data_IF_441420241185
#
_entry.id   IF_441420241185
#
_cell.length_a   1.000
_cell.length_b   1.000
_cell.length_c   1.000
_cell.angle_alpha   90.00
_cell.angle_beta   90.00
_cell.angle_gamma   90.00
#
_symmetry.space_group_name_H-M   'P 1'
#
loop_
_entity.id
_entity.type
_entity.pdbx_description
1 polymer ?
#
# COMPACT_ATOMS: atom_id res chain seq x y z
N UNK A 1 22.98 13.20 -6.41
CA UNK A 1 22.41 11.64 -5.80
C UNK A 1 21.40 11.12 -7.16
N UNK A 2 21.98 9.58 -6.57
CA UNK A 2 21.63 8.73 -7.90
C UNK A 2 20.27 8.38 -7.27
N UNK A 3 19.29 9.37 -8.06
CA UNK A 3 17.78 9.08 -8.13
C UNK A 3 17.92 7.19 -8.29
N UNK A 4 17.33 6.20 -7.36
CA UNK A 4 16.85 5.17 -7.45
C UNK A 4 15.71 5.11 -8.07
N UNK A 5 15.98 4.81 -9.54
CA UNK A 5 14.90 4.17 -10.28
C UNK A 5 14.15 2.90 -10.24
N UNK A 6 13.07 2.51 -10.24
CA UNK A 6 12.19 1.58 -10.13
C UNK A 6 11.72 1.23 -11.23
N UNK A 7 11.42 -0.37 -11.64
CA UNK A 7 11.09 -0.91 -13.08
C UNK A 7 9.40 -0.91 -12.63
N UNK A 8 8.53 -0.42 -13.54
CA UNK A 8 7.21 0.00 -13.32
C UNK A 8 6.26 0.00 -14.73
N UNK A 9 5.40 -0.39 -14.51
CA UNK A 9 4.86 -0.80 -15.78
C UNK A 9 3.07 0.09 -15.42
N UNK A 10 2.82 1.37 -16.95
CA UNK A 10 2.26 2.56 -16.67
C UNK A 10 0.64 1.14 -17.25
N UNK A 11 -0.14 1.09 -16.39
CA UNK A 11 -1.68 0.88 -17.46
C UNK A 11 -2.48 2.11 -17.84
N UNK A 12 -2.96 1.96 -18.92
CA UNK A 12 -3.98 3.11 -19.08
C UNK A 12 -5.00 2.59 -19.43
N UNK A 13 -6.40 3.15 -18.97
CA UNK A 13 -7.75 2.66 -18.87
C UNK A 13 -8.26 2.49 -20.70
N UNK A 14 -7.27 2.88 -21.68
CA UNK A 14 -7.44 2.42 -22.83
C UNK A 14 -7.26 0.82 -23.39
N UNK A 15 -6.65 0.38 -22.15
CA UNK A 15 -5.91 -1.39 -21.46
C UNK A 15 -4.25 -1.24 -22.57
N UNK A 16 -4.14 -0.18 -23.29
CA UNK A 16 -2.58 -0.20 -23.49
C UNK A 16 -1.50 -0.20 -22.19
N UNK A 17 -0.26 -0.16 -22.22
CA UNK A 17 0.92 -0.25 -21.23
C UNK A 17 1.98 0.37 -21.72
N UNK A 18 2.85 0.55 -20.72
CA UNK A 18 4.25 1.03 -21.50
C UNK A 18 5.08 1.01 -20.02
N UNK A 19 6.39 0.23 -20.55
CA UNK A 19 7.06 -0.42 -19.33
C UNK A 19 8.37 0.84 -19.53
N UNK A 20 8.43 0.73 -18.26
CA UNK A 20 10.05 1.37 -18.24
C UNK A 20 10.35 1.96 -16.16
N UNK A 21 11.20 3.11 -16.70
CA UNK A 21 11.93 3.12 -15.07
C UNK A 21 10.76 4.52 -14.24
N UNK A 22 10.68 4.52 -13.23
CA UNK A 22 10.49 5.29 -12.27
C UNK A 22 10.63 6.16 -11.21
N UNK A 23 11.25 6.94 -10.78
CA UNK A 23 11.86 7.70 -9.90
C UNK A 23 10.78 7.07 -8.74
N UNK A 24 11.79 6.69 -7.77
CA UNK A 24 10.83 6.22 -6.56
C UNK A 24 10.22 7.11 -5.73
N UNK A 25 10.10 7.90 -5.64
CA UNK A 25 9.36 9.30 -5.26
C UNK A 25 9.64 10.96 -6.59
N UNK A 26 8.34 11.26 -6.23
CA UNK A 26 8.48 12.80 -7.16
C UNK A 26 8.37 12.34 -8.71
N UNK A 27 7.61 10.77 -9.36
CA UNK A 27 7.54 10.97 -10.67
C UNK A 27 5.82 11.14 -11.06
N UNK A 28 5.27 12.05 -10.30
CA UNK A 28 4.15 12.68 -10.60
C UNK A 28 4.20 14.78 -10.57
N UNK A 29 4.10 14.73 -11.86
CA UNK A 29 4.29 16.50 -12.09
C UNK A 29 3.21 16.87 -13.44
N UNK A 30 2.50 18.19 -12.38
CA UNK A 30 2.05 18.63 -13.76
C UNK A 30 0.59 17.90 -14.15
N UNK A 31 0.48 17.01 -12.93
CA UNK A 31 -0.74 16.28 -13.68
C UNK A 31 -0.49 15.10 -14.70
N UNK A 32 0.86 14.39 -14.94
CA UNK A 32 1.31 13.67 -15.43
C UNK A 32 2.09 13.02 -14.60
N UNK A 33 2.15 11.29 -14.94
CA UNK A 33 3.64 10.55 -14.55
C UNK A 33 4.39 10.31 -15.60
N UNK A 34 5.21 10.63 -14.97
CA UNK A 34 6.76 10.58 -15.89
C UNK A 34 8.21 9.39 -16.03
N UNK A 35 7.90 8.78 -16.79
CA UNK A 35 8.35 7.55 -17.26
C UNK A 35 9.57 7.37 -17.80
N UNK A 36 10.56 7.03 -17.83
CA UNK A 36 11.88 6.59 -18.53
C UNK A 36 11.48 5.31 -19.28
N UNK A 37 10.82 5.57 -21.19
CA UNK A 37 11.03 4.19 -21.32
C UNK A 37 12.07 3.39 -21.69
N UNK A 38 11.86 2.56 -22.21
CA UNK A 38 13.01 1.31 -22.54
C UNK A 38 14.20 1.72 -23.54
N UNK A 39 13.97 2.61 -24.29
CA UNK A 39 14.92 3.39 -25.24
C UNK A 39 15.10 4.60 -24.89
N UNK A 40 15.44 4.63 -23.87
CA UNK A 40 15.93 6.03 -23.24
C UNK A 40 15.06 7.10 -23.33
N UNK A 41 13.83 7.53 -23.50
CA UNK A 41 12.65 8.51 -24.10
C UNK A 41 12.09 8.72 -22.75
N UNK A 42 12.31 10.20 -22.21
CA UNK A 42 10.98 10.67 -21.25
C UNK A 42 9.87 10.38 -21.74
N UNK A 43 8.89 9.89 -20.96
CA UNK A 43 7.30 10.20 -21.67
C UNK A 43 6.29 10.67 -20.34
N UNK A 44 5.63 11.49 -20.75
CA UNK A 44 4.58 11.99 -19.97
C UNK A 44 3.64 11.88 -20.05
N UNK A 45 2.88 10.93 -19.15
CA UNK A 45 1.28 10.18 -19.35
C UNK A 45 0.56 11.46 -18.49
N UNK A 46 -0.71 11.50 -19.09
CA UNK A 46 -1.92 12.34 -18.22
C UNK A 46 -2.12 11.11 -17.16
N UNK A 47 -2.53 12.29 -16.24
CA UNK A 47 -2.90 10.86 -14.83
C UNK A 47 -4.14 10.60 -15.24
N UNK A 48 -5.00 11.73 -15.99
CA UNK A 48 -6.21 10.92 -16.20
C UNK A 48 -6.60 9.67 -17.06
N UNK A 49 -5.62 9.63 -17.64
CA UNK A 49 -5.36 7.93 -18.60
C UNK A 49 -4.84 7.16 -18.23
N UNK A 50 -4.30 7.41 -16.48
CA UNK A 50 -3.65 6.42 -16.03
C UNK A 50 -4.29 5.66 -15.11
N UNK A 51 -4.86 4.57 -14.73
CA UNK A 51 -5.61 3.57 -14.67
C UNK A 51 -4.96 3.19 -12.86
N UNK A 52 -3.69 2.47 -13.32
CA UNK A 52 -2.46 2.26 -12.46
C UNK A 52 -1.05 1.99 -12.34
N UNK A 53 -0.31 2.97 -11.58
CA UNK A 53 0.87 2.49 -11.98
C UNK A 53 1.81 1.06 -11.26
N UNK A 54 2.38 0.23 -11.54
CA UNK A 54 2.51 -1.00 -11.04
C UNK A 54 4.04 -1.30 -10.96
N UNK A 55 4.49 -1.04 -9.75
CA UNK A 55 6.29 -1.51 -9.68
C UNK A 55 6.57 -2.99 -9.55
N UNK A 56 7.29 -3.47 -10.67
CA UNK A 56 7.60 -4.88 -11.09
C UNK A 56 9.12 -4.84 -10.83
N UNK A 57 9.28 -6.71 -10.47
CA UNK A 57 10.26 -7.57 -10.52
C UNK A 57 11.37 -7.03 -11.78
N UNK A 58 10.02 -7.31 -12.63
CA UNK A 58 10.88 -7.69 -14.40
C UNK A 58 9.69 -7.19 -15.37
N UNK A 59 10.16 -7.00 -16.47
CA UNK A 59 9.50 -6.13 -17.88
C UNK A 59 9.04 -8.05 -18.58
N UNK A 60 9.84 -8.52 -18.05
CA UNK A 60 9.49 -9.81 -18.95
C UNK A 60 8.65 -10.85 -18.19
N UNK A 61 7.44 -10.55 -17.78
CA UNK A 61 6.65 -11.82 -16.71
C UNK A 61 6.52 -13.15 -17.47
N UNK A 62 6.30 -13.49 -18.51
CA UNK A 62 5.92 -14.51 -19.45
C UNK A 62 4.52 -13.79 -19.83
N UNK A 63 3.77 -13.02 -19.55
CA UNK A 63 2.54 -12.15 -20.07
C UNK A 63 2.44 -11.00 -21.04
N UNK A 64 2.42 -11.14 -21.95
CA UNK A 64 2.55 -9.89 -23.35
C UNK A 64 1.05 -9.06 -22.80
N UNK A 65 0.11 -9.56 -22.89
CA UNK A 65 -1.12 -8.67 -22.07
C UNK A 65 -1.40 -8.15 -20.94
N UNK A 66 -0.45 -8.87 -20.16
CA UNK A 66 -0.81 -8.46 -18.56
C UNK A 66 0.58 -8.68 -17.60
N UNK A 67 1.71 -7.88 -18.54
CA UNK A 67 2.91 -8.06 -17.56
C UNK A 67 2.95 -7.55 -16.31
N UNK A 68 2.04 -6.84 -15.64
CA UNK A 68 2.00 -6.91 -14.35
C UNK A 68 1.88 -8.06 -13.41
N UNK A 69 0.83 -9.06 -14.16
CA UNK A 69 0.80 -10.03 -13.39
C UNK A 69 0.32 -10.18 -12.28
N UNK A 70 -1.55 -9.51 -11.58
CA UNK A 70 -1.90 -9.74 -10.47
C UNK A 70 -2.49 -11.54 -10.45
N UNK A 71 -1.65 -12.35 -9.89
CA UNK A 71 -2.28 -13.50 -9.35
C UNK A 71 -3.83 -13.28 -8.48
N UNK A 72 -3.58 -12.78 -7.78
CA UNK A 72 -4.53 -12.09 -6.30
C UNK A 72 -4.97 -10.77 -6.65
N UNK A 73 -6.15 -10.36 -7.14
CA UNK A 73 -7.23 -9.08 -6.80
C UNK A 73 -7.72 -9.00 -5.58
N UNK A 74 -7.82 -9.99 -4.64
CA UNK A 74 -8.62 -9.87 -3.85
C UNK A 74 -7.99 -10.67 -2.52
N UNK A 75 -8.14 -10.38 -1.35
CA UNK A 75 -7.62 -11.74 0.12
C UNK A 75 -8.77 -12.16 0.66
N UNK A 76 -8.09 -13.81 0.57
CA UNK A 76 -8.63 -14.89 1.05
C UNK A 76 -9.20 -14.93 2.04
N UNK A 77 -8.39 -13.99 2.88
CA UNK A 77 -8.67 -13.55 4.70
C UNK A 77 -8.25 -12.41 5.02
N UNK A 78 -8.08 -12.07 6.65
CA UNK A 78 -7.08 -11.00 6.90
C UNK A 78 -5.83 -10.87 6.66
N UNK A 79 -5.31 -9.74 5.91
CA UNK A 79 -4.03 -9.44 5.75
C UNK A 79 -2.83 -9.67 6.32
N UNK A 80 -1.99 -10.23 6.64
CA UNK A 80 -0.84 -10.39 7.09
C UNK A 80 -0.08 -9.38 7.52
N UNK A 81 0.14 -7.95 6.82
CA UNK A 81 1.03 -7.00 6.97
C UNK A 81 0.38 -5.88 7.78
N UNK A 82 0.78 -4.59 7.58
CA UNK A 82 0.19 -3.57 8.93
C UNK A 82 -0.14 -2.73 7.56
N UNK A 83 -1.77 -2.06 8.04
CA UNK A 83 -1.91 -0.41 7.59
C UNK A 83 -3.40 -0.60 7.12
N UNK A 84 -3.95 -0.05 6.12
CA UNK A 84 -5.46 0.23 5.93
C UNK A 84 -5.98 -1.22 4.98
N UNK A 85 -6.49 -2.03 4.90
CA UNK A 85 -7.46 -2.19 4.42
C UNK A 85 -7.87 -2.19 3.49
N UNK A 86 -7.71 -1.54 1.95
CA UNK A 86 -8.99 -1.21 1.42
C UNK A 86 -9.42 -1.94 0.29
N UNK A 87 -10.90 -1.78 -0.03
CA UNK A 87 -11.24 -2.52 -1.29
C UNK A 87 -11.39 -1.54 -1.86
N UNK A 88 -10.91 -1.98 -3.22
CA UNK A 88 -11.16 -0.84 -4.68
C UNK A 88 -12.26 -0.63 -5.79
N UNK A 89 -12.81 0.04 -5.93
CA UNK A 89 -13.81 0.10 -7.68
C UNK A 89 -13.07 1.09 -8.32
N UNK A 90 -12.67 0.61 -9.55
CA UNK A 90 -12.38 1.30 -10.26
C UNK A 90 -13.27 2.27 -11.21
N UNK A 91 -12.72 3.10 -12.28
CA UNK A 91 -14.23 3.45 -12.92
C UNK A 91 -14.32 2.89 -14.15
N UNK A 92 -13.61 2.07 -14.86
CA UNK A 92 -13.65 0.50 -15.69
C UNK A 92 -14.39 -0.41 -14.87
N UNK A 93 -14.72 -0.37 -13.82
CA UNK A 93 -15.65 -1.83 -13.03
C UNK A 93 -14.73 -2.36 -12.19
N UNK A 94 -13.46 -2.88 -12.52
CA UNK A 94 -12.07 -3.55 -12.46
C UNK A 94 -11.85 -3.41 -10.56
N UNK A 95 -11.51 -4.35 -9.89
CA UNK A 95 -11.91 -3.99 -8.12
C UNK A 95 -10.37 -4.75 -7.78
N UNK A 96 -9.71 -4.21 -6.70
CA UNK A 96 -8.32 -4.23 -6.59
C UNK A 96 -8.56 -4.22 -5.14
N UNK A 97 -8.16 -4.91 -4.11
CA UNK A 97 -7.67 -5.37 -2.68
C UNK A 97 -6.39 -4.95 -2.35
N UNK A 98 -5.89 -4.59 -1.27
CA UNK A 98 -4.67 -4.37 -0.93
C UNK A 98 -4.08 -3.63 0.42
N UNK A 99 -3.48 -3.24 0.94
CA UNK A 99 -3.05 -2.71 1.70
C UNK A 99 -2.13 -1.39 1.77
N UNK A 100 -2.80 -0.16 2.36
CA UNK A 100 -2.11 1.18 2.43
C UNK A 100 -1.26 1.57 3.45
N UNK A 101 -0.64 1.96 3.59
CA UNK A 101 0.18 2.56 4.72
C UNK A 101 -0.70 3.70 5.75
N UNK A 102 -1.12 3.55 6.42
CA UNK A 102 -1.94 4.68 7.71
C UNK A 102 -0.78 5.60 7.43
N UNK A 103 -1.14 6.06 6.91
CA UNK A 103 -0.15 7.36 6.77
C UNK A 103 -0.40 8.49 6.14
N UNK A 104 0.42 9.86 5.95
CA UNK A 104 0.06 10.92 5.44
C UNK A 104 -0.10 10.69 4.16
N UNK A 105 1.18 10.10 3.08
CA UNK A 105 0.47 9.89 1.46
C UNK A 105 -0.65 8.73 1.25
N UNK A 106 -1.82 9.09 1.98
CA UNK A 106 -3.31 8.49 1.70
C UNK A 106 -3.93 10.25 1.08
N UNK A 107 -3.20 11.08 1.97
CA UNK A 107 -3.62 12.51 1.50
C UNK A 107 -3.41 13.11 0.61
N UNK A 108 -1.99 12.50 -0.43
CA UNK A 108 -1.65 12.92 -1.33
C UNK A 108 -2.50 13.36 -2.46
N UNK A 109 -2.79 14.34 -2.92
CA UNK A 109 -3.81 14.80 -4.34
C UNK A 109 -4.09 14.05 -5.56
N UNK A 110 -2.45 13.29 -5.92
CA UNK A 110 -2.28 13.05 -6.77
C UNK A 110 -2.46 11.11 -7.25
N UNK A 111 -2.32 10.76 -5.88
CA UNK A 111 -2.95 9.09 -5.85
C UNK A 111 -2.08 8.76 -4.21
N UNK A 112 -2.52 7.45 -4.20
CA UNK A 112 -1.58 6.93 -2.96
C UNK A 112 -1.20 5.53 -3.36
N UNK A 113 0.06 4.53 -2.39
CA UNK A 113 0.36 3.32 -2.85
C UNK A 113 -0.64 2.37 -1.89
N UNK A 114 -0.69 1.55 -2.72
CA UNK A 114 -1.09 0.09 -2.76
C UNK A 114 -0.30 -1.23 -2.53
N UNK A 115 0.27 -2.23 -1.29
CA UNK A 115 0.52 -2.94 -1.48
C UNK A 115 -0.83 -4.15 -1.86
N UNK A 116 -0.31 -5.12 -2.94
CA UNK A 116 -1.45 -6.24 -3.56
C UNK A 116 -1.42 -7.33 -2.55
N UNK A 117 -2.22 -8.12 -2.47
CA UNK A 117 -2.45 -8.87 -1.82
C UNK A 117 -1.61 -10.49 -1.82
N UNK A 118 -1.26 -10.22 -3.38
CA UNK A 118 -0.09 -11.68 -3.46
C UNK A 118 1.34 -10.49 -3.91
N UNK A 119 2.32 -10.50 -3.22
CA UNK A 119 3.66 -9.90 -3.54
C UNK A 119 5.10 -10.87 -3.86
N UNK A 120 4.28 -12.42 -4.42
CA UNK A 120 5.09 -12.72 -5.17
C UNK A 120 4.92 -13.06 -6.27
N UNK A 121 3.72 -12.29 -7.11
CA UNK A 121 3.72 -11.97 -8.07
C UNK A 121 4.58 -11.46 -8.62
N UNK A 122 4.53 -11.04 -10.33
CA UNK A 122 5.91 -10.08 -10.70
C UNK A 122 5.11 -8.43 -9.96
N UNK A 123 4.02 -8.04 -9.77
CA UNK A 123 3.46 -6.70 -8.77
C UNK A 123 3.80 -6.98 -7.76
N UNK A 124 4.95 -5.77 -7.11
CA UNK A 124 5.15 -5.63 -5.51
C UNK A 124 4.73 -5.16 -4.93
N UNK A 125 4.08 -3.60 -5.81
CA UNK A 125 3.17 -2.07 -5.21
C UNK A 125 2.59 -1.68 -6.56
N UNK A 126 1.74 -1.33 -5.60
CA UNK A 126 0.54 -0.35 -7.57
C UNK A 126 0.25 1.23 -6.58
N UNK A 127 0.46 2.13 -7.81
CA UNK A 127 0.22 3.81 -7.45
C UNK A 127 -0.70 3.75 -7.91
N UNK A 128 -2.02 4.05 -7.71
CA UNK A 128 -3.30 4.37 -7.49
C UNK A 128 -3.78 5.86 -7.80
N UNK A 129 -3.91 6.46 -9.18
CA UNK A 129 -4.54 8.17 -9.24
C UNK A 129 -5.66 8.28 -8.55
N UNK A 130 -5.89 8.85 -8.09
CA UNK A 130 -7.01 9.33 -7.14
C UNK A 130 -8.39 9.21 -8.53
N UNK A 131 -8.01 10.34 -9.77
CA UNK A 131 -8.69 10.06 -10.54
C UNK A 131 -9.39 8.41 -11.34
N UNK A 132 -8.16 7.59 -10.78
CA UNK A 132 -8.73 6.34 -11.26
C UNK A 132 -10.16 5.59 -10.55
N UNK A 133 -10.40 6.30 -9.28
CA UNK A 133 -11.03 5.34 -8.25
C UNK A 133 -12.55 5.96 -8.70
N UNK A 134 -13.63 4.91 -8.66
CA UNK A 134 -14.41 5.31 -8.39
C UNK A 134 -15.43 5.34 -7.31
N UNK A 135 -14.99 4.08 -6.25
CA UNK A 135 -15.31 3.75 -4.97
C UNK A 135 -14.22 3.12 -4.55
N UNK A 136 -13.85 3.45 -2.96
CA UNK A 136 -12.89 3.24 -1.83
C UNK A 136 -13.99 2.54 -0.34
N UNK A 137 -13.49 1.44 -0.22
CA UNK A 137 -13.96 1.14 1.23
C UNK A 137 -12.88 0.64 1.55
N UNK A 138 -12.80 1.09 3.09
CA UNK A 138 -11.75 0.74 4.51
C UNK A 138 -12.37 -0.31 4.83
N UNK A 139 -11.84 -0.92 4.68
CA UNK A 139 -12.10 -2.74 4.92
C UNK A 139 -12.21 -3.31 6.51
N UNK A 140 -10.60 -2.78 6.88
CA UNK A 140 -10.50 -2.82 8.22
C UNK A 140 -8.89 -1.76 8.86
N UNK A 141 -8.56 -1.61 9.85
CA UNK A 141 -7.41 -1.44 10.23
C UNK A 141 -6.82 -2.20 10.86
N UNK A 142 -5.21 -2.39 9.80
CA UNK A 142 -4.69 -3.97 10.35
C UNK A 142 -3.66 -3.46 10.82
N UNK A 143 -3.32 -3.76 12.22
CA UNK A 143 -2.37 -3.56 12.94
C UNK A 143 -1.56 -4.56 13.94
N UNK A 144 -0.03 -5.02 13.18
CA UNK A 144 0.29 -5.74 14.27
C UNK A 144 -0.14 -5.45 16.04
N UNK A 145 -0.20 -6.67 16.51
CA UNK A 145 -0.36 -6.80 18.13
C UNK A 145 0.99 -6.68 18.59
N UNK A 146 1.52 -4.87 18.75
CA UNK A 146 2.39 -4.89 19.44
C UNK A 146 2.70 -5.42 21.00
N UNK A 147 3.09 -6.38 20.90
CA UNK A 147 3.57 -7.15 22.30
C UNK A 147 3.73 -6.00 23.39
N UNK A 148 2.91 -5.63 23.80
CA UNK A 148 2.83 -4.50 24.96
C UNK A 148 3.99 -5.29 25.77
N UNK A 149 5.84 -4.69 25.82
CA UNK A 149 6.36 -5.00 26.95
C UNK A 149 5.88 -4.74 27.63
N UNK A 150 5.87 -5.22 28.99
CA UNK A 150 5.06 -4.75 30.05
C UNK A 150 6.13 -3.92 30.64
N UNK A 151 5.50 -2.65 31.25
CA UNK A 151 6.66 -1.81 31.91
C UNK A 151 7.94 -2.54 32.74
N UNK A 152 8.83 -2.32 32.31
CA UNK A 152 9.88 -2.64 32.89
C UNK A 152 9.62 -2.14 34.59
N UNK A 153 9.69 -2.41 35.46
CA UNK A 153 9.53 -1.69 37.12
C UNK A 153 8.48 -1.68 37.50
N UNK A 154 7.40 -2.41 37.14
CA UNK A 154 6.12 -3.00 38.42
C UNK A 154 6.63 -3.70 39.49
N UNK A 155 7.50 -3.84 40.46
CA UNK A 155 7.56 -4.18 42.16
C UNK A 155 6.10 -4.47 42.30
N UNK A 156 5.61 -5.91 42.81
CA UNK A 156 4.85 -6.33 43.46
C UNK A 156 4.46 -5.26 44.92
N UNK A 157 4.01 -4.07 44.84
CA UNK A 157 3.34 -3.50 46.10
C UNK A 157 2.71 -4.86 47.02
N UNK A 158 3.83 -5.39 47.72
CA UNK A 158 3.35 -5.91 48.96
C UNK A 158 2.48 -5.44 49.79
N UNK A 159 0.83 -5.81 49.32
CA UNK A 159 -0.09 -5.10 50.41
C UNK A 159 0.24 -5.80 51.72
N UNK A 160 0.78 -4.19 52.60
CA UNK A 160 0.45 -4.27 53.95
C UNK A 160 -1.37 -4.43 54.08
N UNK A 161 -1.58 -5.72 54.57
CA UNK A 161 -3.11 -5.68 55.25
C UNK A 161 -2.69 -4.82 56.52
N UNK A 162 -3.39 -3.91 56.74
CA UNK A 162 -4.13 -3.00 58.04
C UNK A 162 -4.85 -3.91 58.55
N UNK A 163 -4.86 -4.82 59.25
CA UNK A 163 -5.48 -4.92 60.66
C UNK A 163 -6.16 -3.83 61.37
N UNK A 164 -7.60 -3.57 60.39
CA UNK A 164 -8.23 -2.60 61.53
C UNK A 164 -9.70 -2.84 62.07
N UNK A 165 -8.53 -3.78 63.28
CA UNK A 165 -9.49 -3.90 64.48
C UNK A 165 -8.69 -3.82 65.35
N UNK A 166 -9.08 -3.21 66.52
CA UNK A 166 -8.25 -3.50 67.69
C UNK A 166 -9.14 -3.85 68.71
N UNK A 167 -8.42 -4.81 69.28
CA UNK A 167 -9.70 -6.27 69.92
C UNK A 167 -9.46 -5.38 71.24
N UNK A 168 -10.65 -5.25 71.58
CA UNK A 168 -11.07 -4.76 72.88
C UNK A 168 -10.59 -5.91 74.11
N UNK A 169 -9.57 -5.28 75.20
CA UNK A 169 -9.52 -5.85 76.57
C UNK A 169 -10.59 -5.69 77.29
N UNK A 170 -10.85 -6.65 78.19
CA UNK A 170 -11.36 -6.79 79.73
C UNK A 170 -10.37 -6.15 80.58
#
# INVERSE_FOLDING_TARGET
MSSSRKKAIVRKFTRDWVGGYIAATDFTRQGAVELLDLSGKVLAISIQDVKWVCFVRDFNSGEMDNPEKFVRKNYSGRPRGEGLWLRLQLRDGDTLEGLAENGIGLLDADGFFLTPPDTRSNTQRVWLPRTSLAELEVVAVISSAAKKKPPAGAKPEEAQQETLFPLARN
#
